data_IF_510299327703
#
_entry.id   IF_510299327703
#
_cell.length_a   1.000
_cell.length_b   1.000
_cell.length_c   1.000
_cell.angle_alpha   90.00
_cell.angle_beta   90.00
_cell.angle_gamma   90.00
#
_symmetry.space_group_name_H-M   'P 1'
#
loop_
_entity.id
_entity.type
_entity.pdbx_description
1 polymer ?
#
# COMPACT_ATOMS: atom_id res chain seq x y z
N UNK A 1 23.57 -62.96 26.72
CA UNK A 1 24.60 -62.38 26.50
C UNK A 1 24.45 -60.61 26.86
N UNK A 2 24.10 -60.57 27.66
CA UNK A 2 24.52 -59.87 28.61
C UNK A 2 25.04 -58.52 28.57
N UNK A 3 24.44 -57.62 29.83
CA UNK A 3 24.56 -57.82 31.18
C UNK A 3 25.77 -56.87 31.95
N UNK A 4 26.05 -55.65 32.46
CA UNK A 4 26.72 -55.49 33.18
C UNK A 4 26.32 -53.63 33.33
N UNK A 5 25.66 -53.42 34.73
CA UNK A 5 26.47 -53.62 36.13
C UNK A 5 27.12 -52.47 36.54
N UNK A 6 26.90 -51.22 37.18
CA UNK A 6 26.89 -50.94 38.93
C UNK A 6 28.05 -50.14 39.11
N UNK A 7 27.68 -49.22 40.00
CA UNK A 7 28.55 -48.86 40.90
C UNK A 7 28.12 -46.73 40.85
N UNK A 8 27.64 -46.15 42.62
CA UNK A 8 27.98 -44.91 43.40
C UNK A 8 27.25 -43.81 43.64
N UNK A 9 26.42 -43.60 44.12
CA UNK A 9 26.59 -43.65 45.83
C UNK A 9 26.87 -42.53 46.84
N UNK A 10 25.68 -41.96 47.84
CA UNK A 10 25.96 -41.71 48.69
C UNK A 10 25.15 -40.03 48.42
N UNK A 11 24.06 -40.73 49.81
CA UNK A 11 23.39 -39.46 50.58
C UNK A 11 24.31 -39.36 51.80
N UNK A 12 23.97 -37.97 52.10
CA UNK A 12 23.78 -37.81 53.97
C UNK A 12 22.58 -36.85 54.75
N UNK A 13 21.75 -37.59 55.29
CA UNK A 13 21.61 -37.37 56.49
C UNK A 13 21.73 -36.48 57.48
N UNK A 14 20.32 -36.04 57.41
CA UNK A 14 18.88 -35.21 58.91
C UNK A 14 19.84 -35.22 60.08
N UNK A 15 19.68 -34.07 60.55
CA UNK A 15 19.43 -33.64 62.18
C UNK A 15 19.88 -33.58 63.54
N UNK A 16 20.01 -32.94 64.62
CA UNK A 16 19.05 -31.64 65.11
C UNK A 16 20.18 -31.00 65.77
N UNK A 17 19.20 -29.57 66.59
CA UNK A 17 19.02 -28.85 67.69
C UNK A 17 20.24 -28.04 68.30
N UNK A 18 20.17 -27.14 69.24
CA UNK A 18 20.63 -26.35 69.89
C UNK A 18 20.46 -25.28 70.54
N UNK A 19 20.00 -25.16 71.72
CA UNK A 19 19.32 -24.56 72.70
C UNK A 19 20.33 -23.26 73.52
N UNK A 20 19.66 -22.21 73.88
CA UNK A 20 20.24 -20.83 74.43
C UNK A 20 21.04 -19.94 74.22
N UNK A 21 20.78 -18.81 74.72
CA UNK A 21 20.07 -18.26 75.85
C UNK A 21 19.66 -16.86 75.57
N UNK A 22 18.72 -16.25 76.58
CA UNK A 22 18.46 -14.55 76.67
C UNK A 22 19.45 -14.15 77.41
N UNK A 23 18.83 -12.40 77.82
CA UNK A 23 17.95 -12.01 77.87
C UNK A 23 16.72 -10.75 77.96
N UNK A 24 15.58 -10.90 78.30
CA UNK A 24 14.73 -9.94 78.63
C UNK A 24 14.86 -8.76 79.69
N UNK A 25 15.04 -7.54 79.18
CA UNK A 25 14.88 -6.51 79.86
C UNK A 25 14.07 -5.41 79.69
N UNK A 26 12.76 -5.31 79.89
CA UNK A 26 12.02 -4.28 79.64
C UNK A 26 12.37 -2.76 80.18
N UNK A 27 12.59 -1.62 79.21
CA UNK A 27 11.92 -0.93 79.38
C UNK A 27 11.27 0.29 78.56
N UNK A 28 10.07 1.19 78.41
CA UNK A 28 9.62 1.84 77.43
C UNK A 28 10.64 2.95 77.21
N UNK A 29 10.55 4.05 76.60
CA UNK A 29 10.47 5.15 76.12
C UNK A 29 9.92 5.48 75.05
N UNK A 30 8.74 5.92 74.70
CA UNK A 30 8.06 6.89 73.75
C UNK A 30 8.22 6.59 72.46
N UNK A 31 6.95 6.12 71.61
CA UNK A 31 6.17 6.53 70.36
C UNK A 31 6.20 7.84 70.46
N UNK A 32 6.90 8.17 69.09
CA UNK A 32 6.48 9.76 68.38
C UNK A 32 6.31 9.31 66.91
N UNK A 33 5.98 8.33 66.74
CA UNK A 33 5.28 8.32 65.60
C UNK A 33 3.47 8.67 65.55
N UNK A 34 3.49 9.75 65.90
CA UNK A 34 1.97 10.69 65.80
C UNK A 34 2.43 11.78 66.28
N UNK A 35 3.35 12.73 66.67
CA UNK A 35 2.81 14.05 66.90
C UNK A 35 2.09 14.91 65.99
N UNK A 36 1.32 15.66 65.97
CA UNK A 36 0.68 16.95 64.76
C UNK A 36 1.30 17.34 64.20
N UNK A 37 3.13 17.71 64.76
CA UNK A 37 3.94 18.31 63.91
C UNK A 37 4.90 17.27 62.90
N UNK A 38 4.78 15.97 62.51
CA UNK A 38 4.84 14.85 61.95
C UNK A 38 3.75 14.88 61.01
N UNK A 39 2.74 14.85 61.32
CA UNK A 39 1.67 14.68 60.45
C UNK A 39 1.58 15.75 59.60
N UNK A 40 1.81 16.90 59.68
CA UNK A 40 1.54 18.22 59.14
C UNK A 40 2.64 18.15 58.32
N UNK A 41 3.81 17.51 58.83
CA UNK A 41 4.84 17.45 58.08
C UNK A 41 4.96 16.56 57.07
N UNK A 42 4.36 15.37 57.17
CA UNK A 42 3.33 14.20 55.79
C UNK A 42 3.04 15.02 54.75
N UNK A 43 1.49 15.88 55.59
CA UNK A 43 0.86 16.55 55.08
C UNK A 43 1.43 17.72 53.81
N UNK A 44 2.71 18.20 54.41
CA UNK A 44 3.50 19.64 53.23
C UNK A 44 4.08 18.29 52.65
N UNK A 45 4.67 17.33 52.84
CA UNK A 45 5.60 16.72 51.80
C UNK A 45 4.90 16.01 50.86
N UNK A 46 3.34 15.39 51.03
CA UNK A 46 2.63 14.88 50.34
C UNK A 46 1.93 16.14 49.53
N UNK A 47 1.82 17.29 49.53
CA UNK A 47 1.09 18.58 49.09
C UNK A 47 2.60 19.13 47.83
N UNK A 48 3.97 18.95 48.61
CA UNK A 48 4.58 19.37 47.74
C UNK A 48 4.98 18.14 46.41
N UNK A 49 4.69 16.89 46.68
CA UNK A 49 5.06 15.94 45.92
C UNK A 49 3.50 15.83 44.46
N UNK A 50 2.38 16.38 45.16
CA UNK A 50 1.43 16.99 44.30
C UNK A 50 1.48 18.11 43.93
N UNK A 51 1.59 18.79 43.98
CA UNK A 51 2.84 19.87 43.10
C UNK A 51 3.92 20.09 42.17
N UNK A 52 4.85 18.98 42.93
CA UNK A 52 5.98 18.63 41.73
C UNK A 52 5.07 17.64 40.47
N UNK A 53 4.45 16.73 40.89
CA UNK A 53 3.88 16.15 40.00
C UNK A 53 2.89 17.03 39.34
N UNK A 54 1.91 17.85 39.73
CA UNK A 54 1.50 18.95 38.44
C UNK A 54 2.26 19.61 37.76
N UNK A 55 3.23 20.53 38.12
CA UNK A 55 4.18 21.14 37.41
C UNK A 55 4.74 19.83 36.50
N UNK A 56 5.22 18.84 36.92
CA UNK A 56 5.92 18.08 36.02
C UNK A 56 4.83 17.72 34.32
N UNK A 57 3.57 17.09 35.02
CA UNK A 57 2.52 17.72 33.82
C UNK A 57 1.76 18.46 33.37
N UNK A 58 2.19 19.51 33.87
CA UNK A 58 2.02 20.70 33.33
C UNK A 58 3.56 21.47 32.31
N UNK A 59 4.55 21.10 32.38
CA UNK A 59 5.90 21.18 31.74
C UNK A 59 5.86 20.35 30.69
N UNK A 60 5.56 19.40 31.00
CA UNK A 60 5.68 17.76 29.72
C UNK A 60 4.72 18.49 28.52
N UNK A 61 3.56 19.35 28.88
CA UNK A 61 2.95 19.94 27.45
C UNK A 61 3.45 20.69 26.68
N UNK A 62 4.68 21.31 27.34
CA UNK A 62 5.77 22.00 26.33
C UNK A 62 7.34 21.66 25.66
N UNK A 63 7.35 20.40 26.20
CA UNK A 63 8.53 19.65 25.52
C UNK A 63 7.78 18.76 24.30
N UNK A 64 8.13 18.77 23.46
CA UNK A 64 8.43 17.97 21.87
C UNK A 64 7.95 16.37 22.24
N UNK A 65 6.45 16.55 21.26
CA UNK A 65 5.92 15.39 21.23
C UNK A 65 6.69 13.87 21.12
N UNK A 66 7.73 13.86 20.69
CA UNK A 66 8.48 12.05 20.68
C UNK A 66 8.69 11.13 21.73
N UNK A 67 8.36 11.33 22.89
CA UNK A 67 8.20 10.64 23.89
C UNK A 67 6.86 10.04 24.53
N UNK A 68 5.62 11.13 23.91
CA UNK A 68 3.90 9.98 24.00
C UNK A 68 3.69 9.16 22.62
N UNK A 69 4.48 9.60 21.74
CA UNK A 69 3.98 9.31 20.06
C UNK A 69 4.59 7.61 20.63
N UNK A 70 5.83 7.63 20.75
CA UNK A 70 6.76 6.10 21.00
C UNK A 70 5.87 4.95 22.27
N UNK A 71 5.81 6.09 23.28
CA UNK A 71 4.65 5.08 24.02
C UNK A 71 3.38 4.48 23.65
N UNK A 72 2.85 5.58 22.73
CA UNK A 72 1.68 5.16 21.98
C UNK A 72 1.70 3.79 21.25
N UNK A 73 3.02 3.80 20.67
CA UNK A 73 3.33 2.85 19.45
C UNK A 73 3.34 1.75 20.27
N UNK A 74 3.82 1.44 20.97
CA UNK A 74 4.76 1.02 21.95
C UNK A 74 3.49 -0.29 22.94
N UNK A 75 2.66 0.60 22.98
CA UNK A 75 1.55 0.43 24.13
C UNK A 75 0.38 -0.57 23.23
N UNK A 76 0.08 0.08 21.95
CA UNK A 76 -0.21 -0.47 20.47
C UNK A 76 0.09 -1.88 20.26
N UNK A 77 1.22 -2.12 20.45
CA UNK A 77 2.02 -3.35 20.03
C UNK A 77 2.21 -3.99 20.92
N UNK A 78 2.05 -3.61 22.43
CA UNK A 78 1.81 -4.95 23.31
C UNK A 78 0.45 -5.14 23.66
N UNK A 79 -0.69 -4.13 23.30
CA UNK A 79 -1.78 -4.72 23.10
C UNK A 79 -2.37 -6.03 21.90
N UNK A 80 -1.43 -5.56 20.87
CA UNK A 80 -1.30 -6.46 19.73
C UNK A 80 -1.01 -7.74 19.75
N UNK A 81 -0.02 -7.91 20.58
CA UNK A 81 1.26 -8.88 21.05
C UNK A 81 0.14 -9.78 22.18
N UNK A 82 -0.96 -9.27 23.12
CA UNK A 82 -1.15 -9.41 24.16
C UNK A 82 -2.52 -10.04 23.48
N UNK A 83 -3.38 -9.56 22.83
CA UNK A 83 -4.30 -10.37 21.69
C UNK A 83 -3.70 -11.32 21.32
N UNK A 84 -2.70 -11.71 20.10
CA UNK A 84 -2.08 -12.87 19.40
C UNK A 84 -1.61 -13.72 20.49
N UNK A 85 -1.26 -13.63 21.58
CA UNK A 85 -0.79 -14.50 22.85
C UNK A 85 -2.25 -14.93 23.29
N UNK A 86 -3.09 -14.24 23.90
CA UNK A 86 -4.74 -15.10 24.50
C UNK A 86 -4.96 -16.08 23.03
N UNK A 87 -5.05 -15.36 21.74
CA UNK A 87 -6.16 -16.51 20.28
C UNK A 87 -4.94 -17.56 20.78
N UNK A 88 -3.50 -17.34 20.71
CA UNK A 88 -2.91 -18.51 21.17
C UNK A 88 -3.11 -19.56 21.71
N UNK A 89 -3.02 -19.19 23.31
CA UNK A 89 -3.04 -19.84 24.27
C UNK A 89 -4.90 -20.26 24.38
N UNK A 90 -5.71 -19.67 23.87
CA UNK A 90 -7.35 -20.50 23.48
C UNK A 90 -7.06 -21.22 22.83
N UNK A 91 -6.71 -21.17 22.07
CA UNK A 91 -6.40 -22.25 21.01
C UNK A 91 -6.12 -23.55 21.46
N UNK A 92 -4.72 -23.26 21.92
CA UNK A 92 -3.75 -24.79 22.43
C UNK A 92 -4.51 -25.09 23.31
N UNK A 93 -5.11 -24.42 24.45
CA UNK A 93 -6.05 -25.12 24.85
C UNK A 93 -6.95 -25.72 24.59
N UNK A 94 -8.11 -25.23 23.68
CA UNK A 94 -8.80 -25.67 23.21
C UNK A 94 -9.01 -27.17 22.48
N UNK A 95 -7.59 -27.42 21.24
CA UNK A 95 -6.93 -28.13 20.89
C UNK A 95 -6.80 -29.39 22.06
N UNK A 96 -5.90 -28.95 23.60
CA UNK A 96 -5.69 -30.23 24.39
C UNK A 96 -7.41 -30.23 24.62
N UNK A 97 -7.88 -29.97 25.17
CA UNK A 97 -9.27 -30.55 25.45
C UNK A 97 -9.89 -31.48 24.42
N UNK A 98 -9.94 -31.16 23.39
CA UNK A 98 -10.33 -32.07 22.19
C UNK A 98 -9.61 -33.30 21.93
N UNK A 99 -8.07 -33.27 22.08
CA UNK A 99 -7.47 -34.39 22.55
C UNK A 99 -7.84 -35.20 23.51
N UNK A 100 -8.03 -34.50 24.53
CA UNK A 100 -8.09 -35.60 25.90
C UNK A 100 -9.86 -35.80 25.80
N UNK A 101 -10.97 -35.32 25.63
CA UNK A 101 -11.93 -35.56 25.15
C UNK A 101 -12.09 -37.12 24.02
N UNK A 102 -11.16 -36.93 23.05
CA UNK A 102 -11.26 -37.84 22.01
C UNK A 102 -10.47 -38.88 22.38
N UNK A 103 -9.59 -39.14 23.27
CA UNK A 103 -9.23 -40.14 24.45
C UNK A 103 -9.90 -40.72 24.89
N UNK A 104 -10.74 -40.03 25.88
CA UNK A 104 -11.63 -40.39 26.68
C UNK A 104 -12.79 -41.71 26.12
N UNK A 105 -13.26 -41.14 24.77
CA UNK A 105 -14.07 -41.29 23.92
C UNK A 105 -13.59 -42.99 23.14
N UNK A 106 -12.38 -42.59 23.25
CA UNK A 106 -11.09 -43.81 22.42
C UNK A 106 -11.32 -45.13 23.41
N UNK A 107 -11.11 -44.57 24.70
CA UNK A 107 -11.09 -45.69 25.75
C UNK A 107 -12.32 -46.24 26.34
N UNK A 108 -13.72 -45.77 26.19
CA UNK A 108 -14.73 -45.83 26.26
C UNK A 108 -15.53 -47.07 25.02
N UNK A 109 -14.55 -46.75 23.69
CA UNK A 109 -14.93 -47.69 22.52
C UNK A 109 -14.60 -48.66 22.65
N UNK A 110 -13.19 -49.19 23.18
CA UNK A 110 -12.21 -50.53 23.72
C UNK A 110 -13.64 -51.37 24.69
N UNK A 111 -14.22 -50.79 25.66
CA UNK A 111 -14.85 -51.72 26.09
C UNK A 111 -16.45 -52.38 25.78
N UNK A 112 -16.31 -53.20 25.67
CA UNK A 112 -17.26 -54.37 25.39
C UNK A 112 -18.59 -54.14 25.74
N UNK A 113 -19.43 -52.91 25.26
CA UNK A 113 -20.30 -52.68 25.39
C UNK A 113 -21.18 -52.25 24.39
N UNK A 114 -22.63 -52.68 24.12
CA UNK A 114 -23.47 -52.28 22.62
C UNK A 114 -23.50 -51.18 22.07
N UNK A 115 -23.14 -50.07 23.23
CA UNK A 115 -22.74 -48.66 22.57
C UNK A 115 -21.10 -48.42 22.25
N UNK A 116 -20.56 -49.66 21.97
CA UNK A 116 -19.30 -49.19 21.41
C UNK A 116 -19.19 -49.42 20.28
N UNK A 117 -19.83 -49.93 20.11
CA UNK A 117 -20.50 -50.18 18.12
C UNK A 117 -20.92 -49.23 17.13
N UNK A 118 -21.94 -48.37 17.90
CA UNK A 118 -22.73 -47.64 17.42
C UNK A 118 -21.52 -45.99 17.33
N UNK A 119 -20.69 -46.08 18.93
CA UNK A 119 -20.16 -45.37 18.73
C UNK A 119 -18.93 -45.19 17.65
N UNK A 120 -18.24 -46.49 17.28
CA UNK A 120 -17.50 -46.27 16.35
C UNK A 120 -18.13 -46.14 15.01
N UNK A 121 -19.19 -46.89 14.69
CA UNK A 121 -19.80 -46.30 13.54
C UNK A 121 -20.12 -44.48 13.65
N UNK A 122 -20.30 -43.93 14.04
CA UNK A 122 -20.51 -42.75 14.24
C UNK A 122 -19.08 -41.73 14.42
N UNK A 123 -18.13 -42.49 15.07
CA UNK A 123 -16.43 -41.77 15.01
C UNK A 123 -15.91 -42.08 13.63
N UNK A 124 -15.87 -43.41 12.59
CA UNK A 124 -15.51 -43.28 11.62
C UNK A 124 -16.72 -42.73 9.95
N UNK A 125 -17.77 -42.37 10.60
CA UNK A 125 -18.25 -40.88 10.24
C UNK A 125 -17.86 -39.66 10.02
N UNK A 126 -17.35 -39.18 11.45
CA UNK A 126 -16.71 -38.53 11.76
C UNK A 126 -15.32 -38.02 10.79
N UNK A 127 -14.87 -38.61 11.03
CA UNK A 127 -13.33 -38.97 10.65
C UNK A 127 -13.66 -38.69 8.96
N UNK A 128 -14.54 -39.61 8.37
CA UNK A 128 -15.17 -39.33 6.47
C UNK A 128 -15.49 -37.72 6.53
N UNK A 129 -16.51 -37.20 7.25
CA UNK A 129 -16.39 -36.12 7.18
C UNK A 129 -15.35 -35.12 7.41
N UNK A 130 -14.80 -35.03 8.18
CA UNK A 130 -13.46 -34.34 8.45
C UNK A 130 -12.17 -34.01 7.50
N UNK A 131 -12.31 -35.25 7.04
CA UNK A 131 -11.99 -35.31 4.96
C UNK A 131 -11.63 -34.83 4.59
N UNK A 132 -13.50 -34.77 4.22
CA UNK A 132 -14.02 -34.34 2.80
C UNK A 132 -14.17 -32.52 3.20
N UNK A 133 -14.06 -32.28 4.23
CA UNK A 133 -13.67 -30.68 4.59
C UNK A 133 -12.49 -30.30 4.88
N UNK A 134 -11.42 -31.29 5.07
CA UNK A 134 -10.41 -30.56 4.74
C UNK A 134 -10.08 -30.66 2.80
N UNK A 135 -10.88 -31.65 2.77
CA UNK A 135 -10.60 -31.69 0.89
C UNK A 135 -10.83 -30.34 0.43
N UNK A 136 -12.14 -29.62 0.60
CA UNK A 136 -12.96 -28.51 0.28
C UNK A 136 -12.11 -27.46 0.75
N UNK A 137 -11.95 -27.05 1.77
CA UNK A 137 -10.68 -26.30 2.11
C UNK A 137 -9.71 -26.57 1.60
N UNK A 138 -8.73 -27.66 0.90
CA UNK A 138 -7.60 -27.52 0.28
C UNK A 138 -8.13 -26.82 -0.68
N UNK A 139 -9.47 -27.28 -1.43
CA UNK A 139 -9.63 -27.15 -2.68
C UNK A 139 -10.28 -25.09 -2.87
N UNK A 140 -10.34 -24.85 -1.98
CA UNK A 140 -10.96 -23.32 -1.37
C UNK A 140 -9.77 -22.51 -1.78
N UNK A 141 -8.56 -22.80 -0.89
CA UNK A 141 -7.05 -22.02 -1.18
C UNK A 141 -6.79 -21.97 -2.65
N UNK A 142 -6.94 -23.05 -2.98
CA UNK A 142 -5.94 -23.23 -4.14
C UNK A 142 -7.16 -22.56 -5.03
N UNK A 143 -8.38 -22.26 -5.24
CA UNK A 143 -9.19 -21.71 -6.10
C UNK A 143 -8.77 -19.56 -5.71
N UNK A 144 -8.81 -19.65 -4.42
CA UNK A 144 -8.37 -18.06 -3.88
C UNK A 144 -6.95 -17.73 -4.35
N UNK A 145 -6.24 -18.57 -4.23
CA UNK A 145 -4.74 -18.52 -5.16
C UNK A 145 -4.69 -18.20 -6.65
N UNK A 146 -5.81 -18.51 -7.15
CA UNK A 146 -5.94 -18.60 -8.48
C UNK A 146 -6.71 -17.46 -8.78
N UNK A 147 -7.45 -17.03 -8.30
CA UNK A 147 -8.22 -15.76 -8.32
C UNK A 147 -7.23 -14.46 -8.33
N UNK A 148 -6.64 -14.57 -6.90
CA UNK A 148 -5.83 -13.85 -6.94
C UNK A 148 -4.56 -13.68 -7.99
N UNK A 149 -3.93 -14.48 -8.38
CA UNK A 149 -3.43 -14.35 -9.55
C UNK A 149 -3.77 -13.93 -10.84
N UNK A 150 -5.16 -13.95 -11.09
CA UNK A 150 -6.08 -13.29 -12.20
C UNK A 150 -5.77 -11.99 -11.93
N UNK A 151 -5.99 -11.55 -10.59
CA UNK A 151 -6.66 -9.92 -10.18
C UNK A 151 -4.95 -9.68 -10.95
N UNK A 152 -3.93 -10.05 -10.35
CA UNK A 152 -2.68 -9.51 -10.74
C UNK A 152 -2.41 -9.64 -12.45
N UNK A 153 -2.60 -10.63 -13.04
CA UNK A 153 -2.74 -10.57 -14.41
C UNK A 153 -3.37 -9.43 -14.83
N UNK A 154 -4.69 -9.42 -14.55
CA UNK A 154 -5.53 -7.96 -15.06
C UNK A 154 -5.34 -6.74 -14.67
N UNK A 155 -4.46 -6.41 -13.46
CA UNK A 155 -3.95 -5.06 -13.12
C UNK A 155 -3.01 -4.85 -14.22
N UNK A 156 -2.06 -6.11 -14.23
CA UNK A 156 -0.69 -5.67 -15.02
C UNK A 156 -1.32 -5.57 -16.67
N UNK A 157 -2.06 -5.86 -17.39
CA UNK A 157 -2.24 -5.89 -18.80
C UNK A 157 -3.59 -4.31 -18.65
N UNK A 158 -4.10 -4.05 -17.79
CA UNK A 158 -4.62 -2.53 -17.39
C UNK A 158 -3.61 -1.35 -17.24
N UNK A 159 -2.38 -1.96 -16.72
CA UNK A 159 -1.26 -0.61 -16.66
C UNK A 159 -0.79 -0.93 -18.35
N UNK A 160 -0.11 -1.68 -18.69
CA UNK A 160 0.08 -2.19 -19.86
C UNK A 160 -0.55 -1.28 -21.24
N UNK A 161 -1.97 -1.32 -21.28
CA UNK A 161 -3.00 -0.95 -21.68
C UNK A 161 -2.27 0.85 -21.71
N UNK A 162 -2.78 1.04 -20.47
CA UNK A 162 -2.72 2.71 -20.47
C UNK A 162 -1.22 2.78 -20.74
N UNK A 163 -0.13 2.18 -20.43
CA UNK A 163 1.31 2.94 -21.38
C UNK A 163 1.49 2.65 -22.60
N UNK A 164 0.59 1.74 -23.22
CA UNK A 164 0.51 1.94 -24.88
C UNK A 164 -0.63 2.83 -25.25
N UNK A 165 -0.95 3.37 -24.84
CA UNK A 165 -2.20 4.58 -24.89
C UNK A 165 -1.67 5.59 -25.21
N UNK A 166 -0.71 5.95 -23.61
CA UNK A 166 0.24 7.23 -23.69
C UNK A 166 0.96 7.33 -24.71
N UNK A 167 1.91 6.00 -25.01
CA UNK A 167 3.01 6.26 -26.04
C UNK A 167 2.25 6.22 -27.47
N UNK A 168 0.83 5.94 -27.70
CA UNK A 168 0.36 6.34 -28.90
C UNK A 168 -0.04 7.77 -29.08
N UNK A 169 -0.47 8.20 -28.47
CA UNK A 169 -0.80 10.04 -27.95
C UNK A 169 0.28 10.34 -28.21
N UNK A 170 1.49 10.41 -28.01
CA UNK A 170 2.82 10.95 -27.82
C UNK A 170 3.27 10.93 -29.26
N UNK A 171 3.17 9.66 -29.64
CA UNK A 171 3.61 9.68 -31.07
C UNK A 171 2.47 10.53 -32.11
N UNK A 172 1.38 10.52 -32.18
CA UNK A 172 0.55 11.07 -32.77
C UNK A 172 0.88 12.73 -32.36
N UNK A 173 1.06 12.87 -31.29
CA UNK A 173 1.47 14.24 -31.24
C UNK A 173 2.68 14.90 -31.44
N UNK A 174 3.51 13.85 -31.72
CA UNK A 174 5.08 14.42 -32.36
C UNK A 174 5.12 14.09 -33.98
N UNK A 175 4.29 13.30 -34.57
CA UNK A 175 4.23 13.34 -35.64
C UNK A 175 3.37 14.64 -36.58
N UNK A 176 2.31 14.88 -36.33
CA UNK A 176 1.07 15.59 -36.43
C UNK A 176 1.65 17.15 -36.78
N UNK A 177 2.22 17.67 -35.14
CA UNK A 177 2.13 19.09 -34.96
C UNK A 177 3.84 19.01 -36.37
N UNK A 178 5.11 18.57 -36.61
CA UNK A 178 5.54 19.28 -37.61
C UNK A 178 5.07 18.87 -39.16
N UNK A 179 4.29 17.59 -39.51
CA UNK A 179 3.57 17.59 -40.60
C UNK A 179 2.93 18.39 -41.23
N UNK A 180 1.74 19.32 -40.28
CA UNK A 180 0.95 20.69 -40.31
C UNK A 180 1.82 21.75 -40.36
N UNK A 181 3.02 22.30 -39.59
CA UNK A 181 3.57 23.13 -39.68
C UNK A 181 4.42 23.42 -40.68
N UNK A 182 5.07 22.49 -41.58
CA UNK A 182 5.59 21.91 -42.69
C UNK A 182 4.76 22.49 -43.85
N UNK A 183 3.52 21.66 -44.22
CA UNK A 183 2.79 21.77 -45.08
C UNK A 183 2.70 23.30 -44.74
N UNK A 184 1.80 23.97 -43.94
CA UNK A 184 1.75 25.33 -44.15
C UNK A 184 2.55 26.24 -44.42
N UNK A 185 4.25 26.17 -44.27
CA UNK A 185 5.25 26.75 -44.31
C UNK A 185 5.01 26.87 -46.19
N UNK A 186 4.88 25.41 -46.46
CA UNK A 186 5.14 25.05 -47.97
C UNK A 186 4.14 25.67 -48.62
N UNK A 187 2.87 25.85 -48.45
CA UNK A 187 1.54 26.48 -48.54
C UNK A 187 1.95 28.10 -48.96
N UNK A 188 2.08 28.79 -47.76
CA UNK A 188 2.04 30.21 -47.39
C UNK A 188 3.40 30.65 -48.80
N UNK A 189 4.83 29.88 -48.56
CA UNK A 189 5.89 29.86 -49.44
C UNK A 189 5.07 29.93 -51.23
N UNK A 190 4.40 28.38 -51.37
CA UNK A 190 3.69 28.21 -52.63
C UNK A 190 2.89 29.49 -53.00
N UNK A 191 2.06 30.23 -52.03
CA UNK A 191 1.25 31.30 -52.34
C UNK A 191 2.15 32.74 -52.66
N UNK A 192 2.98 33.19 -51.60
CA UNK A 192 3.74 34.23 -51.48
C UNK A 192 4.44 34.20 -53.44
N UNK A 193 4.87 33.31 -53.57
CA UNK A 193 5.57 32.86 -54.79
C UNK A 193 4.04 33.18 -56.11
N UNK A 194 3.33 32.70 -56.29
CA UNK A 194 2.50 32.96 -57.20
C UNK A 194 1.92 34.71 -57.35
N UNK A 195 1.75 35.01 -56.42
CA UNK A 195 1.21 36.97 -56.01
C UNK A 195 2.28 37.07 -56.62
N UNK A 196 3.41 37.01 -56.02
CA UNK A 196 4.58 37.40 -56.80
C UNK A 196 4.72 37.29 -58.39
N UNK A 197 4.72 36.17 -59.19
CA UNK A 197 4.95 35.60 -60.33
C UNK A 197 3.01 36.88 -61.28
N UNK A 198 1.85 36.41 -60.40
CA UNK A 198 0.59 37.20 -60.70
C UNK A 198 1.21 38.87 -60.97
N UNK A 199 2.09 39.22 -60.11
CA UNK A 199 2.12 41.18 -59.98
C UNK A 199 3.20 41.34 -61.56
N UNK A 200 4.06 40.47 -61.41
CA UNK A 200 5.49 40.63 -62.73
C UNK A 200 4.57 40.43 -64.11
N UNK A 201 3.35 39.45 -64.24
CA UNK A 201 2.94 39.41 -65.34
C UNK A 201 2.30 40.45 -65.88
N UNK A 202 1.39 40.73 -64.64
CA UNK A 202 0.61 42.09 -65.16
C UNK A 202 1.19 43.44 -64.86
N UNK A 203 2.29 43.59 -64.76
CA UNK A 203 3.84 44.67 -65.18
C UNK A 203 3.79 44.48 -66.46
N UNK A 204 4.19 43.14 -66.78
CA UNK A 204 4.77 42.84 -67.99
C UNK A 204 3.55 43.01 -69.36
N UNK A 205 2.55 42.60 -69.15
CA UNK A 205 1.17 43.03 -70.07
C UNK A 205 1.27 44.33 -69.91
N UNK A 206 1.12 44.77 -68.92
CA UNK A 206 0.71 46.79 -69.14
C UNK A 206 1.88 47.04 -70.05
N UNK A 207 3.52 47.01 -69.27
CA UNK A 207 4.30 47.53 -70.32
C UNK A 207 4.13 47.14 -71.92
N UNK A 208 4.30 46.05 -72.26
CA UNK A 208 3.69 45.53 -73.84
C UNK A 208 2.97 46.55 -74.16
N UNK A 209 1.47 46.31 -73.88
CA UNK A 209 0.52 47.35 -73.65
C UNK A 209 0.89 48.85 -74.20
N UNK A 210 1.15 49.48 -73.25
CA UNK A 210 2.09 51.18 -73.69
C UNK A 210 2.86 51.04 -74.62
N UNK A 211 4.13 50.52 -74.84
CA UNK A 211 4.87 49.81 -76.15
C UNK A 211 3.68 49.54 -77.28
N UNK A 212 2.62 48.84 -77.20
CA UNK A 212 1.94 48.47 -79.02
C UNK A 212 1.22 50.04 -78.99
N UNK A 213 0.48 50.51 -77.76
CA UNK A 213 -0.02 51.85 -77.95
C UNK A 213 0.55 53.22 -78.68
N UNK A 214 2.11 53.04 -78.12
CA UNK A 214 2.63 54.59 -78.36
C UNK A 214 3.67 53.75 -79.84
N UNK A 215 3.56 52.67 -80.00
CA UNK A 215 4.31 52.33 -81.96
C UNK A 215 3.26 52.66 -82.84
N UNK A 216 3.52 53.67 -84.03
CA UNK A 216 2.55 53.64 -84.69
C UNK A 216 2.36 52.65 -86.04
N UNK A 217 2.27 51.44 -85.25
CA UNK A 217 1.45 50.32 -86.17
C UNK A 217 0.37 50.22 -86.09
N UNK A 218 -0.30 50.14 -87.29
CA UNK A 218 -1.66 50.33 -87.83
C UNK A 218 -2.84 49.38 -86.79
N UNK A 219 -2.35 48.67 -85.62
CA UNK A 219 -2.68 48.00 -84.84
C UNK A 219 -4.45 47.83 -84.97
N UNK A 220 -5.10 49.12 -85.06
CA UNK A 220 -6.70 49.08 -84.86
C UNK A 220 -6.91 48.45 -86.12
N UNK A 221 -6.33 48.72 -87.37
CA UNK A 221 -6.86 48.01 -88.74
C UNK A 221 -6.46 46.71 -88.69
N UNK A 222 -5.96 46.05 -88.15
CA UNK A 222 -5.24 44.62 -87.75
C UNK A 222 -6.22 43.77 -87.07
N UNK A 223 -7.01 43.23 -87.31
CA UNK A 223 -8.08 43.08 -86.39
C UNK A 223 -7.29 41.61 -85.58
N UNK A 224 -6.67 40.96 -85.80
CA UNK A 224 -5.71 39.87 -84.93
C UNK A 224 -5.20 40.35 -84.09
N UNK A 225 -4.05 41.84 -84.27
CA UNK A 225 -3.47 42.36 -83.53
C UNK A 225 -4.65 43.46 -82.29
N UNK A 226 -5.56 43.89 -82.34
CA UNK A 226 -6.48 44.49 -81.94
C UNK A 226 -7.26 43.35 -80.52
N UNK A 227 -7.21 42.31 -81.13
CA UNK A 227 -7.83 40.95 -80.19
C UNK A 227 -6.12 41.03 -79.07
N UNK A 228 -5.60 40.96 -79.66
CA UNK A 228 -4.43 40.83 -78.88
C UNK A 228 -4.38 41.94 -77.62
N UNK A 229 -4.12 42.88 -78.25
CA UNK A 229 -4.35 44.42 -77.18
C UNK A 229 -5.28 44.45 -76.44
N UNK A 230 -6.52 44.01 -76.95
CA UNK A 230 -7.57 44.58 -75.91
C UNK A 230 -7.65 43.45 -75.00
N UNK A 231 -7.50 42.49 -75.22
CA UNK A 231 -7.07 40.94 -74.49
C UNK A 231 -6.06 40.97 -72.90
N UNK A 232 -5.22 41.81 -73.61
CA UNK A 232 -3.61 41.95 -72.91
C UNK A 232 -4.57 43.10 -71.06
N UNK A 233 -5.91 42.97 -71.07
CA UNK A 233 -5.99 43.36 -70.02
C UNK A 233 -6.65 42.60 -68.95
N UNK A 234 -6.85 41.38 -69.48
CA UNK A 234 -8.05 40.00 -68.93
C UNK A 234 -6.38 39.09 -68.10
N UNK A 235 -6.59 39.32 -66.83
CA UNK A 235 -5.86 38.54 -66.18
C UNK A 235 -6.50 36.93 -66.71
N UNK A 236 -6.10 35.81 -66.99
CA UNK A 236 -7.16 34.64 -67.13
C UNK A 236 -7.08 33.81 -66.33
N UNK A 237 -6.74 33.87 -65.07
CA UNK A 237 -6.82 33.35 -63.37
C UNK A 237 -8.19 34.07 -62.50
N UNK A 238 -9.01 34.07 -62.72
CA UNK A 238 -9.77 33.99 -61.62
C UNK A 238 -9.89 33.61 -60.37
N UNK A 239 -9.88 34.47 -59.12
CA UNK A 239 -9.58 34.11 -57.52
C UNK A 239 -10.37 32.67 -57.33
#
# INVERSE_FOLDING_TARGET
>A
MDALDNMGGVNPAVDPVGQNDGPAAEDSVAQNDGSPADMLRIKQQLSNHCFEMAVQLNAGKSERPSSSSEAERELARCMSELERVKTVHFNSTLALHRIQMWHAIEEKMKQAGPDAEALKAVSDRAKALCSQIKMLQSENRTLQDEITEMQKKRLEIKRLIHEKMKVMEELRSNNEQPITDKYKTVLEKGQANLEKYKKITIMSQNVLRGILLAFKVNWLDNPKLREVVMTLEEFPISD
#
